data_IF_843624854598
#
_entry.id   IF_843624854598
#
_cell.length_a   1.000
_cell.length_b   1.000
_cell.length_c   1.000
_cell.angle_alpha   90.00
_cell.angle_beta   90.00
_cell.angle_gamma   90.00
#
_symmetry.space_group_name_H-M   'P 1'
#
loop_
_entity.id
_entity.type
_entity.pdbx_description
1 polymer ?
#
# COMPACT_ATOMS: atom_id res chain seq x y z
N UNK A 1 7.95 3.15 6.65
CA UNK A 1 8.74 2.72 5.87
C UNK A 1 8.52 0.94 7.33
N UNK A 2 7.49 0.34 7.60
CA UNK A 2 7.30 -0.45 8.25
C UNK A 2 7.24 -1.73 8.40
N UNK A 3 7.72 -2.87 8.79
CA UNK A 3 8.27 -4.16 8.49
C UNK A 3 9.11 -4.64 8.13
N UNK A 4 10.13 -4.82 9.17
CA UNK A 4 11.36 -5.39 8.79
C UNK A 4 12.18 -5.55 7.68
N UNK A 5 12.29 -4.20 7.09
CA UNK A 5 13.33 -4.09 5.80
C UNK A 5 13.04 -4.64 4.89
N UNK A 6 11.49 -5.57 4.33
CA UNK A 6 11.64 -6.12 3.62
C UNK A 6 10.77 -5.81 1.99
N UNK A 7 9.37 -4.62 2.51
CA UNK A 7 8.53 -4.50 1.51
C UNK A 7 7.86 -3.23 1.88
N UNK A 8 7.88 -2.53 0.62
CA UNK A 8 7.19 -1.20 -0.24
C UNK A 8 5.84 -0.84 0.70
N UNK A 9 5.24 -0.37 1.36
CA UNK A 9 4.34 0.31 2.36
C UNK A 9 3.20 1.00 1.35
N UNK A 10 3.67 1.85 0.43
CA UNK A 10 3.64 2.39 -0.34
C UNK A 10 4.41 3.11 -1.43
N UNK A 11 3.47 3.32 -3.03
CA UNK A 11 4.28 3.55 -3.54
C UNK A 11 3.56 5.28 -4.27
N UNK A 12 4.37 6.23 -4.27
CA UNK A 12 4.20 7.46 -4.75
C UNK A 12 4.50 7.88 -6.39
N UNK A 13 3.41 8.12 -7.14
CA UNK A 13 3.91 8.79 -8.31
C UNK A 13 3.67 9.97 -8.93
N UNK A 14 3.85 10.92 -9.72
CA UNK A 14 3.92 12.08 -9.94
C UNK A 14 3.88 13.15 -8.95
N UNK A 15 5.07 12.63 -8.20
CA UNK A 15 5.22 14.10 -7.08
C UNK A 15 6.80 13.99 -7.26
N UNK A 16 7.27 14.68 -6.67
CA UNK A 16 8.70 15.37 -6.76
C UNK A 16 8.85 14.64 -5.18
N UNK A 17 10.81 14.34 -4.99
CA UNK A 17 10.96 14.17 -3.52
C UNK A 17 11.04 15.10 -2.77
N UNK A 18 11.09 16.64 -3.44
CA UNK A 18 10.84 17.65 -2.56
C UNK A 18 9.62 18.29 -1.80
N UNK A 19 8.43 18.02 -3.00
CA UNK A 19 6.99 17.98 -2.65
C UNK A 19 6.84 16.67 -1.72
N UNK A 20 7.23 15.99 -1.73
CA UNK A 20 6.95 14.45 -0.82
C UNK A 20 7.38 15.15 0.86
N UNK A 21 8.20 15.66 0.31
CA UNK A 21 9.12 16.12 1.97
C UNK A 21 8.44 16.71 2.49
N UNK A 22 8.18 18.02 1.65
CA UNK A 22 7.62 19.11 2.22
C UNK A 22 5.85 18.82 2.87
N UNK A 23 5.21 18.21 2.48
CA UNK A 23 4.13 17.45 2.67
C UNK A 23 4.00 16.58 3.83
N UNK A 24 4.94 16.19 4.30
CA UNK A 24 5.58 16.07 5.37
C UNK A 24 6.21 16.38 6.68
N UNK A 25 6.14 17.46 6.47
CA UNK A 25 6.82 18.63 7.16
C UNK A 25 7.97 18.62 7.27
N UNK A 26 8.54 18.09 6.44
CA UNK A 26 10.66 17.63 6.51
C UNK A 26 10.68 18.54 5.11
N UNK A 27 12.58 18.50 5.42
CA UNK A 27 13.14 19.81 4.27
C UNK A 27 13.94 18.14 3.53
N UNK A 28 14.52 18.65 2.49
CA UNK A 28 15.04 17.39 1.77
C UNK A 28 16.41 17.18 2.26
N UNK A 29 16.92 17.46 3.33
CA UNK A 29 17.98 17.00 4.07
C UNK A 29 17.52 15.90 5.05
N UNK A 30 16.79 15.75 5.14
CA UNK A 30 15.91 14.94 6.48
C UNK A 30 15.67 13.36 5.46
N UNK A 31 16.21 12.53 7.20
CA UNK A 31 15.64 11.40 6.04
C UNK A 31 14.07 10.64 7.13
N UNK A 32 13.57 9.79 5.94
CA UNK A 32 12.65 9.65 6.59
C UNK A 32 12.36 8.07 7.47
N UNK A 33 13.78 7.94 8.30
CA UNK A 33 13.77 6.97 8.95
C UNK A 33 13.14 6.76 10.23
N UNK A 34 12.22 7.60 10.58
CA UNK A 34 11.50 7.90 11.71
C UNK A 34 9.95 7.13 11.33
N UNK A 35 9.95 6.77 9.58
CA UNK A 35 8.58 6.29 9.36
C UNK A 35 8.98 4.72 9.70
N UNK A 36 10.15 3.84 10.33
CA UNK A 36 10.23 2.98 10.30
C UNK A 36 9.86 2.43 11.96
N UNK A 37 9.60 3.11 12.94
CA UNK A 37 9.00 2.94 14.18
C UNK A 37 7.33 3.09 13.85
N UNK A 38 6.48 3.75 13.11
CA UNK A 38 5.83 4.03 12.83
C UNK A 38 4.82 2.52 12.37
N UNK A 39 3.58 2.46 13.06
CA UNK A 39 2.60 1.15 13.09
C UNK A 39 1.61 1.94 11.51
N UNK A 40 1.43 0.53 10.84
CA UNK A 40 0.54 1.09 9.79
C UNK A 40 -0.07 2.15 9.88
N UNK A 41 -1.65 2.21 11.28
CA UNK A 41 -1.84 3.06 11.40
C UNK A 41 -1.35 4.81 11.16
N UNK A 42 -0.24 4.81 11.49
CA UNK A 42 0.49 6.60 11.52
C UNK A 42 1.23 6.34 10.34
N UNK A 43 1.77 5.26 9.56
CA UNK A 43 1.98 5.50 7.91
C UNK A 43 0.52 5.82 7.31
N UNK A 44 -0.37 5.22 7.21
CA UNK A 44 -1.45 6.01 6.98
C UNK A 44 -2.11 7.42 6.62
N UNK A 45 -1.65 7.84 8.04
CA UNK A 45 -2.03 9.25 8.49
C UNK A 45 -0.72 10.10 7.72
N UNK A 46 0.75 9.76 7.27
CA UNK A 46 0.99 10.33 6.78
C UNK A 46 1.45 10.47 5.64
N UNK A 47 0.39 9.14 4.49
CA UNK A 47 0.46 8.99 3.27
C UNK A 47 -1.27 10.03 2.77
N UNK A 48 -1.98 10.08 4.16
CA UNK A 48 -2.82 10.92 3.87
C UNK A 48 -2.76 12.46 3.94
N UNK A 49 -1.31 12.86 4.35
CA UNK A 49 -0.99 14.28 4.37
C UNK A 49 -0.68 14.47 2.66
N UNK A 50 0.30 13.60 2.67
CA UNK A 50 0.95 13.58 0.99
C UNK A 50 -0.21 14.13 -0.02
N UNK A 51 -1.26 12.86 0.06
CA UNK A 51 -2.54 12.93 -0.66
C UNK A 51 -3.71 13.78 -0.38
N UNK A 52 -3.19 15.06 0.55
CA UNK A 52 -3.60 16.23 0.47
C UNK A 52 -3.31 17.79 0.32
N UNK A 53 -1.74 16.96 0.17
CA UNK A 53 -0.62 18.55 0.17
C UNK A 53 -0.55 18.24 -1.54
N UNK A 54 -0.56 17.47 -2.69
CA UNK A 54 -0.32 16.96 -3.27
C UNK A 54 -1.51 16.32 -4.29
N UNK A 55 -2.11 17.12 -4.96
CA UNK A 55 -3.26 16.73 -5.49
C UNK A 55 -3.09 16.03 -6.95
N UNK A 56 -1.88 16.11 -7.41
CA UNK A 56 -1.33 15.50 -8.68
C UNK A 56 -0.73 14.41 -8.13
N UNK A 57 -0.77 13.82 -6.97
CA UNK A 57 0.30 12.64 -6.80
C UNK A 57 -0.72 11.43 -6.30
N UNK A 58 -0.27 10.56 -6.99
CA UNK A 58 -0.65 9.19 -7.37
C UNK A 58 -0.12 8.43 -6.26
N UNK A 59 -0.91 8.11 -5.53
CA UNK A 59 0.13 7.51 -4.18
C UNK A 59 -1.15 6.15 -3.99
N UNK A 60 -0.59 5.30 -3.79
CA UNK A 60 -0.77 3.33 -3.44
C UNK A 60 0.14 2.93 -2.43
N UNK A 61 -1.17 2.86 -1.78
CA UNK A 61 -0.97 2.02 -0.26
C UNK A 61 -0.76 0.05 -0.34
N UNK A 62 0.35 -0.57 0.00
CA UNK A 62 0.01 -1.74 -0.21
C UNK A 62 0.42 -2.27 1.33
N UNK A 63 -0.39 -2.85 1.65
CA UNK A 63 -0.62 -4.10 2.97
C UNK A 63 -0.23 -5.69 2.51
N UNK A 64 0.33 -6.29 3.73
CA UNK A 64 0.85 -7.50 3.60
C UNK A 64 0.63 -8.20 4.88
N UNK A 65 0.12 -9.76 4.22
CA UNK A 65 0.20 -11.14 5.16
C UNK A 65 1.67 -11.25 5.42
N UNK A 66 2.08 -11.35 6.75
CA UNK A 66 3.40 -12.17 6.41
C UNK A 66 3.34 -13.68 5.95
N UNK A 67 4.53 -13.89 5.18
CA UNK A 67 4.85 -15.12 4.96
C UNK A 67 3.83 -16.02 4.11
N UNK A 68 2.63 -14.78 3.32
CA UNK A 68 1.82 -15.09 2.19
C UNK A 68 1.87 -13.80 1.16
N UNK A 69 1.62 -12.56 0.91
CA UNK A 69 1.71 -11.85 0.33
C UNK A 69 0.96 -10.40 0.22
N UNK A 70 0.60 -9.77 -0.42
CA UNK A 70 -0.11 -8.55 -0.36
C UNK A 70 -1.59 -8.81 0.03
N UNK A 71 -1.68 -7.99 1.31
CA UNK A 71 -3.18 -7.88 2.17
C UNK A 71 -4.17 -7.49 1.45
N UNK A 72 -4.04 -6.06 1.12
CA UNK A 72 -4.74 -5.02 0.52
C UNK A 72 -4.05 -4.03 -0.21
N UNK A 73 -4.37 -3.99 -1.20
CA UNK A 73 -4.15 -2.29 -1.60
C UNK A 73 -5.04 -0.99 -1.87
N UNK A 74 -4.89 -0.72 -1.82
CA UNK A 74 -5.59 1.10 -2.15
C UNK A 74 -4.78 2.06 -2.53
N UNK A 75 -5.96 2.15 -4.03
CA UNK A 75 -5.32 3.22 -5.19
C UNK A 75 -5.06 4.49 -4.91
N UNK A 76 -4.67 5.23 -5.67
CA UNK A 76 -4.62 7.07 -6.09
C UNK A 76 -6.05 7.88 -5.80
N UNK A 77 -7.24 6.78 -6.23
CA UNK A 77 -8.46 7.08 -6.08
C UNK A 77 -8.99 7.11 -4.76
N UNK A 78 -8.42 6.24 -4.25
CA UNK A 78 -9.05 6.19 -2.37
C UNK A 78 -9.56 4.78 -2.87
N UNK A 79 -9.66 3.71 -3.64
CA UNK A 79 -10.57 2.72 -4.07
C UNK A 79 -9.23 1.65 -3.38
N UNK A 80 -9.90 0.92 -2.20
CA UNK A 80 -9.66 -0.59 -1.75
C UNK A 80 -9.64 -1.68 -2.49
N UNK A 81 -8.75 -2.08 -2.94
CA UNK A 81 -8.48 -3.82 -3.15
C UNK A 81 -7.82 -4.52 -2.13
N UNK A 82 -8.82 -5.65 -2.28
CA UNK A 82 -8.39 -6.84 -1.16
C UNK A 82 -7.95 -7.99 -1.95
N UNK A 83 -7.02 -8.91 -1.50
CA UNK A 83 -6.40 -10.03 -2.07
C UNK A 83 -7.03 -10.97 -1.16
N UNK A 84 -7.82 -11.87 -1.10
CA UNK A 84 -7.64 -13.43 -0.72
C UNK A 84 -6.98 -14.33 -1.19
N UNK A 85 -6.87 -15.17 -0.16
CA UNK A 85 -5.77 -16.57 -0.13
C UNK A 85 -6.38 -17.64 0.36
N UNK A 86 -6.42 -18.64 -0.61
CA UNK A 86 -6.98 -20.31 -0.03
C UNK A 86 -6.27 -20.55 0.86
N UNK A 87 -6.62 -21.83 1.43
CA UNK A 87 -5.98 -22.41 2.68
C UNK A 87 -4.74 -22.84 2.72
N UNK A 88 -3.89 -22.59 0.90
CA UNK A 88 -2.43 -22.83 0.64
C UNK A 88 -1.95 -21.57 0.52
N UNK A 89 -2.52 -21.08 1.32
CA UNK A 89 -1.67 -19.33 0.62
C UNK A 89 -1.40 -18.89 -0.70
N UNK A 90 -2.11 -19.35 -1.44
CA UNK A 90 -2.33 -19.09 -2.99
C UNK A 90 -3.52 -18.06 -3.20
N UNK A 91 -3.00 -16.95 -4.40
CA UNK A 91 -4.20 -15.80 -4.45
C UNK A 91 -5.11 -16.75 -5.08
N UNK A 92 -6.43 -16.34 -4.41
CA UNK A 92 -7.87 -16.60 -4.90
C UNK A 92 -8.32 -16.09 -5.90
N UNK A 93 -8.77 -14.33 -4.86
CA UNK A 93 -9.71 -13.83 -5.11
C UNK A 93 -9.08 -12.62 -5.32
N UNK A 94 -9.46 -11.45 -5.81
CA UNK A 94 -9.44 -9.75 -5.68
C UNK A 94 -10.40 -9.27 -5.64
N UNK A 95 -10.80 -8.61 -4.60
CA UNK A 95 -12.25 -7.54 -4.78
C UNK A 95 -11.89 -6.84 -4.44
N UNK A 96 -12.67 -5.67 -5.07
CA UNK A 96 -13.20 -4.32 -5.23
C UNK A 96 -13.29 -4.02 -3.59
N UNK A 97 -13.80 -2.66 -3.23
CA UNK A 97 -14.29 -2.25 -1.86
C UNK A 97 -16.10 -2.22 -1.96
N UNK A 98 -16.49 -2.37 -3.35
CA UNK A 98 -18.11 -2.96 -2.99
C UNK A 98 -18.18 -4.49 -3.33
N UNK A 99 -16.99 -5.42 -2.88
CA UNK A 99 -17.38 -6.95 -2.84
C UNK A 99 -17.58 -7.49 -4.05
N UNK A 100 -16.82 -6.68 -5.59
CA UNK A 100 -17.05 -7.13 -6.63
C UNK A 100 -15.91 -7.83 -6.77
N UNK A 101 -15.59 -9.17 -7.22
CA UNK A 101 -14.47 -10.17 -7.59
C UNK A 101 -13.80 -9.36 -9.21
N UNK A 102 -12.80 -8.70 -8.84
CA UNK A 102 -11.52 -8.23 -10.05
C UNK A 102 -11.21 -9.09 -10.33
N UNK A 103 -10.90 -9.87 -10.17
CA UNK A 103 -10.31 -11.51 -10.35
C UNK A 103 -10.07 -12.19 -9.68
N UNK A 104 -10.39 -13.71 -10.13
CA UNK A 104 -10.45 -14.91 -9.96
C UNK A 104 -9.65 -15.76 -10.59
N UNK A 105 -8.64 -16.55 -9.33
CA UNK A 105 -7.63 -17.26 -10.04
C UNK A 105 -8.39 -19.03 -9.46
N UNK A 106 -8.64 -19.94 -10.77
CA UNK A 106 -9.21 -21.28 -10.44
C UNK A 106 -8.03 -22.21 -10.59
N UNK A 107 -7.77 -22.86 -10.07
CA UNK A 107 -5.92 -23.75 -9.82
C UNK A 107 -6.94 -25.07 -10.11
N UNK A 108 -7.36 -25.97 -11.25
CA UNK A 108 -7.73 -26.96 -11.58
C UNK A 108 -6.54 -28.35 -10.83
N UNK A 109 -6.48 -28.81 -9.84
CA UNK A 109 -5.66 -29.73 -9.83
C UNK A 109 -6.30 -30.94 -10.73
N UNK A 110 -5.08 -31.46 -11.91
CA UNK A 110 -5.43 -32.89 -12.73
C UNK A 110 -5.04 -33.80 -11.23
N UNK A 111 -5.99 -34.56 -11.06
CA UNK A 111 -5.10 -35.59 -10.64
C UNK A 111 -4.90 -36.97 -11.22
#
# INVERSE_FOLDING_TARGET
MGYDYSQPIAKIENATYAQVMTALGKTNTETLSYLQSYTESQIQTEIQKIRSAISTAQVTTITYIPLVGVSTMTDPRGEKITYHYDNFNRLEFVKDTQGNILKENKYNYKN
#
